data_IF_465032946578
#
_entry.id   IF_465032946578
#
_cell.length_a   1.000
_cell.length_b   1.000
_cell.length_c   1.000
_cell.angle_alpha   90.00
_cell.angle_beta   90.00
_cell.angle_gamma   90.00
#
_symmetry.space_group_name_H-M   'P 1'
#
loop_
_entity.id
_entity.type
_entity.pdbx_description
1 polymer ?
#
# COMPACT_ATOMS: atom_id res chain seq x y z
N UNK A 1 -24.13 -37.22 7.31
CA UNK A 1 -23.19 -36.31 7.32
C UNK A 1 -22.27 -37.14 6.06
N UNK A 2 -22.32 -36.44 5.14
CA UNK A 2 -20.64 -36.75 3.75
C UNK A 2 -19.45 -36.77 4.86
N UNK A 3 -18.59 -37.84 4.40
CA UNK A 3 -17.48 -37.63 4.38
C UNK A 3 -16.44 -36.42 4.33
N UNK A 4 -16.84 -35.84 2.89
CA UNK A 4 -16.49 -34.87 2.35
C UNK A 4 -16.27 -33.75 2.87
N UNK A 5 -17.40 -33.24 3.76
CA UNK A 5 -17.89 -32.41 4.37
C UNK A 5 -16.99 -32.07 5.69
N UNK A 6 -16.75 -33.00 6.33
CA UNK A 6 -16.01 -33.02 7.81
C UNK A 6 -14.19 -32.64 7.01
N UNK A 7 -13.59 -33.71 5.87
CA UNK A 7 -12.46 -33.29 5.50
C UNK A 7 -12.08 -32.12 5.16
N UNK A 8 -13.45 -31.27 4.30
CA UNK A 8 -13.63 -29.94 3.78
C UNK A 8 -13.30 -28.76 5.34
N UNK A 9 -13.89 -28.98 6.42
CA UNK A 9 -13.90 -27.94 7.50
C UNK A 9 -12.79 -28.49 8.23
N UNK A 10 -11.82 -29.81 8.34
CA UNK A 10 -10.53 -30.28 9.05
C UNK A 10 -9.51 -29.05 8.29
N UNK A 11 -9.38 -29.52 6.43
CA UNK A 11 -8.72 -29.05 6.06
C UNK A 11 -8.87 -27.10 6.16
N UNK A 12 -9.84 -26.39 6.05
CA UNK A 12 -10.32 -25.19 6.43
C UNK A 12 -9.34 -24.87 7.76
N UNK A 13 -9.57 -25.72 8.72
CA UNK A 13 -9.07 -25.45 10.24
C UNK A 13 -7.74 -25.17 10.42
N UNK A 14 -7.24 -26.31 10.16
CA UNK A 14 -5.33 -26.52 9.81
C UNK A 14 -4.93 -25.24 9.03
N UNK A 15 -5.58 -25.18 7.25
CA UNK A 15 -5.01 -24.05 6.50
C UNK A 15 -5.17 -22.71 7.90
N UNK A 16 -6.30 -22.75 8.38
CA UNK A 16 -6.43 -20.87 9.08
C UNK A 16 -5.25 -21.07 10.16
N UNK A 17 -5.43 -22.33 11.11
CA UNK A 17 -4.14 -22.10 11.87
C UNK A 17 -3.36 -22.14 11.43
N UNK A 18 -2.43 -22.56 10.27
CA UNK A 18 -1.46 -22.30 9.84
C UNK A 18 -1.12 -20.49 9.69
N UNK A 19 -2.34 -20.34 8.73
CA UNK A 19 -2.04 -18.79 8.98
C UNK A 19 -1.58 -17.89 10.22
N UNK A 20 -2.56 -18.37 11.14
CA UNK A 20 -2.74 -17.08 12.11
C UNK A 20 -1.27 -17.48 12.95
N UNK A 21 -0.82 -19.22 12.78
CA UNK A 21 0.87 -19.00 13.59
C UNK A 21 1.95 -18.54 12.65
N UNK A 22 1.65 -17.78 11.33
CA UNK A 22 2.48 -17.69 10.59
C UNK A 22 2.62 -16.09 10.65
N UNK A 23 1.22 -15.56 10.97
CA UNK A 23 1.02 -13.99 11.49
C UNK A 23 1.44 -13.79 12.92
N UNK A 24 1.79 -14.45 13.70
CA UNK A 24 2.02 -14.38 15.28
C UNK A 24 3.37 -15.04 15.35
N UNK A 25 3.88 -15.88 14.73
CA UNK A 25 5.48 -16.38 14.74
C UNK A 25 6.31 -14.72 14.86
N UNK A 26 7.58 -14.67 15.41
CA UNK A 26 8.74 -14.16 15.24
C UNK A 26 10.20 -14.42 14.68
N UNK A 27 10.40 -13.97 13.33
CA UNK A 27 9.95 -12.55 12.97
C UNK A 27 8.80 -12.95 11.78
N UNK A 28 7.34 -12.44 11.98
CA UNK A 28 6.27 -12.45 11.10
C UNK A 28 6.49 -12.41 10.02
N UNK A 29 5.28 -13.88 9.30
CA UNK A 29 5.20 -14.12 7.75
C UNK A 29 4.33 -13.25 7.27
N UNK A 30 4.65 -12.01 6.95
CA UNK A 30 3.99 -11.71 5.61
C UNK A 30 3.35 -12.00 4.62
N UNK A 31 3.94 -12.68 4.19
CA UNK A 31 3.87 -13.64 2.91
C UNK A 31 1.90 -14.90 2.94
N UNK A 32 1.86 -14.41 4.39
CA UNK A 32 0.58 -15.36 4.76
C UNK A 32 -0.23 -14.42 4.59
N UNK A 33 -0.13 -13.41 4.32
CA UNK A 33 -1.80 -12.58 4.36
C UNK A 33 -1.71 -12.69 2.75
N UNK A 34 -0.97 -13.24 1.91
CA UNK A 34 -0.89 -12.76 0.07
C UNK A 34 -2.56 -13.32 -0.30
N UNK A 35 -3.43 -13.22 -1.09
CA UNK A 35 -4.44 -13.34 -1.60
C UNK A 35 -4.31 -15.05 -1.52
N UNK A 36 -3.39 -15.43 -2.48
CA UNK A 36 -3.22 -16.57 -2.85
C UNK A 36 -3.12 -17.65 -2.09
N UNK A 37 -2.77 -17.27 -0.92
CA UNK A 37 -2.57 -18.19 0.57
C UNK A 37 -3.48 -18.19 1.02
N UNK A 38 -4.26 -16.79 1.50
CA UNK A 38 -5.23 -16.93 2.11
C UNK A 38 -6.81 -15.68 1.59
N UNK A 39 -7.50 -16.56 0.99
CA UNK A 39 -8.16 -15.65 0.17
C UNK A 39 -9.49 -14.85 0.75
N UNK A 40 -9.57 -15.87 1.77
CA UNK A 40 -10.46 -15.32 3.32
C UNK A 40 -9.33 -15.70 4.08
N UNK A 41 -9.14 -13.94 4.75
CA UNK A 41 -8.37 -13.98 5.86
C UNK A 41 -9.00 -13.88 7.25
N UNK A 42 -8.45 -15.03 8.11
CA UNK A 42 -9.12 -14.79 9.08
C UNK A 42 -9.18 -13.87 10.40
N UNK A 43 -9.31 -12.88 10.01
CA UNK A 43 -9.38 -11.61 10.78
C UNK A 43 -10.14 -11.39 11.83
N UNK A 44 -11.03 -12.29 12.38
CA UNK A 44 -12.09 -12.44 13.30
C UNK A 44 -11.34 -13.16 14.64
N UNK A 45 -10.08 -13.78 13.92
CA UNK A 45 -9.40 -14.55 15.21
C UNK A 45 -7.79 -13.68 15.90
N UNK A 46 -7.96 -12.58 15.31
CA UNK A 46 -7.12 -11.44 15.10
C UNK A 46 -7.21 -10.39 16.25
N UNK A 47 -6.43 -10.28 17.06
CA UNK A 47 -7.30 -8.96 17.91
C UNK A 47 -6.67 -7.42 17.12
N UNK A 48 -7.34 -6.32 17.75
CA UNK A 48 -7.16 -5.44 17.23
C UNK A 48 -5.26 -5.06 17.18
N UNK A 49 -4.88 -5.01 18.08
CA UNK A 49 -3.36 -5.42 18.49
C UNK A 49 -2.81 -5.99 17.23
N UNK A 50 -2.98 -7.37 17.20
CA UNK A 50 -2.68 -8.06 15.70
C UNK A 50 -2.66 -7.56 14.57
N UNK A 51 -3.83 -7.01 14.38
CA UNK A 51 -4.25 -6.53 13.44
C UNK A 51 -3.35 -5.38 13.22
N UNK A 52 -3.61 -4.28 13.62
CA UNK A 52 -1.95 -2.99 13.95
C UNK A 52 -0.69 -3.62 13.57
N UNK A 53 -0.87 -4.38 14.49
CA UNK A 53 1.06 -4.91 14.53
C UNK A 53 1.31 -5.55 12.96
N UNK A 54 0.70 -6.38 12.15
CA UNK A 54 0.70 -6.84 10.44
C UNK A 54 0.92 -5.43 9.77
N UNK A 55 0.02 -4.52 10.11
CA UNK A 55 0.34 -3.26 8.79
C UNK A 55 1.00 -2.61 9.67
N UNK A 56 1.66 -2.32 10.41
CA UNK A 56 2.81 -1.59 10.84
C UNK A 56 3.90 -2.50 9.86
N UNK A 57 4.05 -3.65 10.26
CA UNK A 57 5.14 -4.34 10.10
C UNK A 57 5.23 -4.35 8.28
N UNK A 58 4.25 -4.59 7.75
CA UNK A 58 4.09 -3.87 6.07
C UNK A 58 4.80 -2.86 5.70
N UNK A 59 4.26 -1.67 6.74
CA UNK A 59 4.61 -0.27 6.87
C UNK A 59 6.42 -0.14 6.86
N UNK A 60 6.54 -0.86 7.78
CA UNK A 60 8.27 -0.40 8.29
C UNK A 60 8.63 -1.29 6.61
N UNK A 61 8.13 -2.46 6.52
CA UNK A 61 8.72 -2.65 5.26
C UNK A 61 9.28 -2.35 4.03
N UNK A 62 8.13 -2.07 3.52
CA UNK A 62 7.68 -0.53 2.43
C UNK A 62 8.80 0.59 2.92
N UNK A 63 9.01 0.98 4.01
CA UNK A 63 9.98 2.14 4.04
C UNK A 63 11.31 1.38 4.24
N UNK A 64 11.95 0.13 4.80
CA UNK A 64 13.13 -0.14 4.85
C UNK A 64 13.79 -0.65 3.28
N UNK A 65 12.88 -1.14 2.66
CA UNK A 65 12.97 -1.50 1.11
C UNK A 65 13.44 -0.16 0.09
N UNK A 66 13.47 1.56 0.76
CA UNK A 66 14.36 2.03 0.17
C UNK A 66 14.93 2.98 1.42
N UNK A 67 14.98 2.29 2.15
CA UNK A 67 16.04 2.81 3.46
C UNK A 67 16.05 3.97 4.24
N UNK A 68 14.86 3.83 4.34
CA UNK A 68 14.12 5.07 5.51
C UNK A 68 13.51 4.26 6.64
N UNK A 69 13.15 4.52 8.08
CA UNK A 69 13.23 3.93 9.44
C UNK A 69 12.60 4.79 10.47
N UNK A 70 12.41 4.60 11.60
CA UNK A 70 11.69 5.15 12.67
C UNK A 70 12.62 6.76 12.57
N UNK A 71 13.73 6.39 12.50
CA UNK A 71 14.48 7.92 13.14
C UNK A 71 14.67 8.66 11.63
N UNK A 72 14.47 8.50 10.93
CA UNK A 72 14.52 9.23 9.06
C UNK A 72 13.20 9.38 8.76
N UNK A 73 12.01 9.27 9.11
CA UNK A 73 10.89 8.97 8.97
C UNK A 73 9.46 8.91 9.32
N UNK A 74 9.95 9.24 10.87
CA UNK A 74 8.31 9.21 11.83
C UNK A 74 7.31 9.42 11.00
N UNK A 75 7.20 10.49 10.66
CA UNK A 75 5.63 11.14 10.70
C UNK A 75 5.54 10.53 9.68
N UNK A 76 6.03 9.77 8.31
CA UNK A 76 5.68 9.52 7.41
C UNK A 76 5.10 7.94 7.86
N UNK A 77 6.00 7.34 8.80
CA UNK A 77 6.09 5.83 9.14
C UNK A 77 4.55 6.08 9.93
N UNK A 78 4.22 6.54 10.98
CA UNK A 78 2.86 6.53 11.70
C UNK A 78 1.83 7.28 10.94
N UNK A 79 1.52 7.72 9.76
CA UNK A 79 0.81 8.55 9.51
C UNK A 79 0.53 7.39 8.60
N UNK A 80 1.05 6.40 7.48
CA UNK A 80 0.81 5.27 6.51
C UNK A 80 0.31 4.17 7.62
N UNK A 81 0.53 4.02 8.54
CA UNK A 81 0.37 2.54 9.52
C UNK A 81 -1.28 3.20 9.81
N UNK A 82 -1.02 4.51 9.95
CA UNK A 82 -2.98 4.56 10.43
C UNK A 82 -4.15 4.60 8.95
N UNK A 83 -3.47 5.18 7.98
CA UNK A 83 -3.79 4.86 6.58
C UNK A 83 -4.28 3.52 6.30
N UNK A 84 -3.38 2.34 6.53
CA UNK A 84 -3.77 1.42 6.02
C UNK A 84 -4.69 0.53 7.32
N UNK A 85 -4.80 0.78 8.72
CA UNK A 85 -5.78 0.72 9.23
C UNK A 85 -6.78 1.30 8.96
N UNK A 86 -7.33 2.46 8.72
CA UNK A 86 -8.38 2.88 8.50
C UNK A 86 -8.90 1.67 7.00
N UNK A 87 -8.01 2.01 5.76
CA UNK A 87 -8.54 1.60 4.77
C UNK A 87 -8.55 -0.22 5.03
N UNK A 88 -8.41 -0.94 6.27
CA UNK A 88 -9.25 -1.88 6.36
C UNK A 88 -8.24 -2.95 5.45
N UNK A 89 -6.83 -2.47 4.75
CA UNK A 89 -6.24 -3.95 4.21
C UNK A 89 -6.29 -5.25 3.89
N UNK A 90 -6.40 -5.41 5.24
CA UNK A 90 -6.12 -7.03 5.54
C UNK A 90 -7.49 -7.95 5.03
N UNK A 91 -8.78 -6.73 4.72
CA UNK A 91 -10.05 -7.23 4.43
C UNK A 91 -9.95 -7.31 2.47
N UNK A 92 -8.97 -6.68 1.86
CA UNK A 92 -9.15 -6.35 1.09
C UNK A 92 -8.75 -7.63 0.29
N UNK A 93 -10.28 -7.56 -1.15
CA UNK A 93 -9.80 -9.36 -2.05
C UNK A 93 -9.83 -8.81 -3.36
N UNK A 94 -10.29 -7.50 -4.24
CA UNK A 94 -9.70 -6.88 -5.37
C UNK A 94 -9.51 -5.51 -5.31
N UNK A 95 -9.03 -4.94 -6.08
CA UNK A 95 -8.87 -3.72 -5.86
C UNK A 95 -9.65 -2.54 -5.96
N UNK A 96 -10.57 -2.81 -6.58
CA UNK A 96 -11.98 -1.86 -6.32
C UNK A 96 -12.79 -1.72 -4.98
N UNK A 97 -12.63 -2.78 -4.13
CA UNK A 97 -12.86 -3.49 -3.01
C UNK A 97 -12.07 -2.55 -1.40
N UNK A 98 -11.16 -2.66 -1.80
CA UNK A 98 -10.56 -1.89 -1.08
C UNK A 98 -10.89 -0.68 -0.60
N UNK A 99 -11.08 -0.17 0.42
CA UNK A 99 -11.29 0.86 1.50
C UNK A 99 -10.41 2.31 0.80
N UNK A 100 -9.80 2.16 0.68
CA UNK A 100 -8.49 3.11 -0.12
C UNK A 100 -8.86 3.17 -1.59
N UNK A 101 -9.22 2.78 -2.09
CA UNK A 101 -9.22 2.71 -3.75
C UNK A 101 -9.97 4.06 -4.36
N UNK A 102 -10.83 4.64 -3.37
CA UNK A 102 -11.54 6.25 -3.96
C UNK A 102 -10.56 7.39 -3.57
N UNK A 103 -9.72 6.99 -2.63
CA UNK A 103 -8.60 8.06 -2.14
C UNK A 103 -7.38 7.76 -3.54
N UNK A 104 -6.66 7.02 -3.57
CA UNK A 104 -6.13 6.39 -4.63
C UNK A 104 -6.36 7.09 -6.08
N UNK A 105 -7.38 6.48 -6.58
CA UNK A 105 -8.18 6.90 -7.83
C UNK A 105 -8.11 8.46 -7.89
N UNK A 106 -8.86 9.14 -7.00
CA UNK A 106 -8.86 10.46 -6.89
C UNK A 106 -7.60 11.39 -7.22
N UNK A 107 -6.48 11.00 -6.37
CA UNK A 107 -5.30 11.17 -6.07
C UNK A 107 -4.56 10.68 -7.83
N UNK A 108 -4.41 9.66 -7.80
CA UNK A 108 -4.08 9.43 -9.43
C UNK A 108 -4.64 10.25 -10.64
N UNK A 109 -5.42 10.57 -10.56
CA UNK A 109 -6.07 11.33 -11.80
C UNK A 109 -6.05 13.16 -11.38
N UNK A 110 -5.93 13.51 -9.98
CA UNK A 110 -5.07 14.76 -9.80
C UNK A 110 -3.67 14.80 -10.65
N UNK A 111 -2.98 13.81 -10.01
CA UNK A 111 -1.09 13.57 -10.39
C UNK A 111 -1.47 13.33 -12.10
N UNK A 112 -2.11 12.74 -12.60
CA UNK A 112 -2.12 12.87 -14.56
C UNK A 112 -2.47 14.26 -15.03
N UNK A 113 -3.62 14.65 -14.22
CA UNK A 113 -3.98 16.59 -14.55
C UNK A 113 -2.64 17.38 -14.64
N UNK A 114 -2.16 17.04 -12.97
CA UNK A 114 -0.81 17.91 -13.17
C UNK A 114 0.19 17.99 -14.19
N UNK A 115 0.29 16.02 -14.12
CA UNK A 115 1.45 15.91 -14.95
C UNK A 115 1.03 16.54 -16.61
N UNK A 116 -0.51 16.91 -17.17
CA UNK A 116 -0.61 17.07 -18.58
C UNK A 116 -0.10 18.73 -18.16
N UNK A 117 -0.57 19.35 -17.13
CA UNK A 117 -0.63 21.11 -17.01
C UNK A 117 1.05 21.36 -17.24
N UNK A 118 1.80 20.54 -16.57
CA UNK A 118 3.15 20.82 -16.29
C UNK A 118 3.86 20.53 -17.49
N UNK A 119 3.80 19.41 -18.17
CA UNK A 119 4.35 18.39 -19.05
C UNK A 119 5.83 17.81 -17.96
N UNK A 120 5.66 17.68 -16.91
CA UNK A 120 6.54 16.78 -15.96
C UNK A 120 6.33 15.52 -15.61
N UNK A 121 7.37 15.15 -14.83
CA UNK A 121 6.43 13.52 -14.18
C UNK A 121 5.59 13.60 -12.82
N UNK A 122 4.62 13.20 -12.98
CA UNK A 122 3.95 12.92 -11.42
C UNK A 122 4.17 11.80 -10.50
N UNK A 123 4.18 12.78 -9.15
CA UNK A 123 4.10 11.69 -8.06
C UNK A 123 3.11 11.70 -7.17
N UNK A 124 2.65 10.26 -6.97
CA UNK A 124 1.94 10.06 -5.41
C UNK A 124 2.42 10.50 -4.19
N UNK A 125 1.99 11.51 -3.25
CA UNK A 125 2.19 10.72 -1.74
C UNK A 125 2.16 10.03 -1.26
N UNK A 126 3.32 9.54 0.07
CA UNK A 126 3.91 8.59 0.73
C UNK A 126 2.83 7.68 0.82
N UNK A 127 1.52 8.27 1.40
CA UNK A 127 0.42 7.15 1.65
C UNK A 127 -0.76 6.90 0.65
N UNK A 128 -0.79 7.20 -0.27
CA UNK A 128 -0.97 6.64 -1.42
C UNK A 128 -0.09 5.52 -2.04
N UNK A 129 1.05 5.75 -2.59
CA UNK A 129 1.67 4.35 -2.72
C UNK A 129 1.98 3.47 -1.86
N UNK A 130 2.05 3.97 -0.56
CA UNK A 130 2.11 2.70 0.54
C UNK A 130 1.09 1.86 0.38
N UNK A 131 -0.42 2.52 0.84
CA UNK A 131 -1.66 1.83 0.33
C UNK A 131 -1.52 0.89 -0.96
N UNK A 132 -0.93 1.16 -2.29
CA UNK A 132 -1.00 1.00 -3.53
C UNK A 132 0.22 -0.04 -3.38
N UNK A 133 1.32 -0.26 -3.18
CA UNK A 133 2.18 -1.06 -2.50
C UNK A 133 1.47 -2.54 -1.42
N UNK A 134 1.04 -1.90 -0.48
CA UNK A 134 0.79 -2.70 0.18
C UNK A 134 -0.49 -4.06 -0.26
N UNK A 135 -1.68 -3.04 -0.86
CA UNK A 135 -2.44 -3.48 -1.51
C UNK A 135 -2.08 -4.57 -2.63
N UNK A 136 -0.69 -4.25 -3.44
CA UNK A 136 -0.60 -4.60 -4.17
C UNK A 136 0.23 -5.58 -4.19
N UNK A 137 1.19 -5.70 -3.38
CA UNK A 137 2.43 -6.69 -3.23
C UNK A 137 2.41 -7.40 -2.20
N UNK A 138 2.12 -7.45 -1.18
CA UNK A 138 2.03 -7.92 0.49
C UNK A 138 0.37 -8.55 0.05
N UNK A 139 -0.68 -7.65 -0.25
CA UNK A 139 -2.02 -8.78 -0.30
C UNK A 139 -2.54 -9.24 -1.25
N UNK A 140 -1.66 -8.72 -2.26
CA UNK A 140 -1.64 -9.48 -3.64
C UNK A 140 -2.64 -9.21 -4.45
N UNK A 141 -3.61 -8.65 -4.09
CA UNK A 141 -5.19 -8.20 -4.41
C UNK A 141 -5.02 -8.15 -6.43
N UNK A 142 -5.75 -8.85 -6.83
CA UNK A 142 -6.21 -8.65 -8.49
C UNK A 142 -7.06 -7.11 -8.89
N UNK A 143 -6.45 -6.49 -9.70
CA UNK A 143 -6.73 -4.79 -10.14
C UNK A 143 -8.34 -5.09 -10.68
N UNK A 144 -9.01 -6.23 -11.13
CA UNK A 144 -10.00 -6.52 -11.63
C UNK A 144 -10.53 -5.00 -12.09
N UNK A 145 -10.85 -4.70 -13.23
CA UNK A 145 -10.67 -3.59 -13.79
C UNK A 145 -10.93 -2.23 -13.36
N UNK A 146 -9.27 -2.25 -12.86
CA UNK A 146 -8.78 -1.02 -12.30
C UNK A 146 -9.41 0.36 -12.90
N UNK A 147 -9.50 1.46 -12.95
CA UNK A 147 -9.83 2.86 -12.79
C UNK A 147 -8.50 3.44 -14.53
N UNK A 148 -8.99 3.88 -15.22
CA UNK A 148 -7.94 4.30 -16.18
C UNK A 148 -6.81 5.66 -15.41
N UNK A 149 -7.28 6.18 -14.87
CA UNK A 149 -5.91 6.74 -14.16
C UNK A 149 -4.52 6.12 -12.97
N UNK A 150 -5.74 4.88 -12.61
CA UNK A 150 -4.58 4.15 -11.67
C UNK A 150 -3.73 3.38 -12.56
N UNK A 151 -4.52 2.92 -13.90
CA UNK A 151 -3.28 1.85 -14.70
C UNK A 151 -2.62 2.60 -15.38
N UNK A 152 -2.79 4.27 -15.79
CA UNK A 152 -1.70 5.41 -16.56
C UNK A 152 -0.63 5.52 -15.52
N UNK A 153 -1.00 5.72 -14.45
CA UNK A 153 0.02 5.89 -13.36
C UNK A 153 0.85 4.80 -12.88
N UNK A 154 0.34 3.43 -13.05
CA UNK A 154 1.10 1.99 -13.04
C UNK A 154 2.30 1.86 -13.74
N UNK A 155 1.39 1.91 -15.22
CA UNK A 155 1.83 1.75 -16.51
C UNK A 155 3.03 2.78 -16.57
N UNK A 156 2.46 3.72 -17.33
CA UNK A 156 3.34 4.87 -17.87
C UNK A 156 4.43 5.71 -16.63
N UNK A 157 3.53 5.93 -15.61
CA UNK A 157 4.77 6.35 -14.74
C UNK A 157 5.53 6.26 -13.69
N UNK A 158 5.51 4.97 -14.08
CA UNK A 158 5.95 3.96 -12.93
C UNK A 158 6.14 4.17 -11.35
N UNK A 159 5.21 4.92 -11.31
CA UNK A 159 5.00 6.14 -9.77
C UNK A 159 5.39 5.33 -8.51
N UNK A 160 5.41 4.00 -8.51
CA UNK A 160 6.53 3.56 -6.96
C UNK A 160 7.60 3.19 -6.98
N UNK A 161 8.52 3.57 -7.68
CA UNK A 161 9.89 3.97 -8.18
C UNK A 161 9.95 5.51 -7.20
N UNK A 162 9.12 6.05 -6.61
CA UNK A 162 9.31 7.35 -6.28
C UNK A 162 9.01 7.33 -5.07
N UNK A 163 9.00 6.33 -4.26
CA UNK A 163 8.17 5.91 -2.87
C UNK A 163 9.34 6.73 -2.05
N UNK A 164 10.59 6.98 -2.04
CA UNK A 164 11.98 7.03 -1.76
C UNK A 164 12.09 9.12 -1.09
N UNK A 165 11.04 9.41 -2.82
CA UNK A 165 10.93 10.97 -2.90
C UNK A 165 9.82 11.44 -2.38
N UNK A 166 8.46 10.49 -2.53
CA UNK A 166 7.34 10.73 -1.76
C UNK A 166 7.67 10.82 0.23
N UNK A 167 8.70 10.22 0.01
CA UNK A 167 8.33 9.74 1.72
C UNK A 167 8.85 11.11 2.40
N UNK A 168 10.29 11.50 1.80
CA UNK A 168 11.54 12.29 2.24
C UNK A 168 10.87 14.12 1.59
N UNK A 169 9.71 13.92 0.77
CA UNK A 169 9.13 15.22 0.78
C UNK A 169 7.76 15.45 1.48
N UNK A 170 7.18 14.32 2.28
CA UNK A 170 5.88 14.33 3.21
C UNK A 170 5.61 15.46 3.62
N UNK A 171 6.52 15.45 4.68
CA UNK A 171 6.51 16.77 5.38
C UNK A 171 6.33 17.98 4.75
N UNK A 172 6.33 18.13 3.94
CA UNK A 172 5.65 19.47 2.88
C UNK A 172 4.75 19.49 1.82
N UNK A 173 4.14 18.15 1.64
CA UNK A 173 3.48 17.96 0.43
C UNK A 173 1.81 17.42 1.23
N UNK A 174 2.18 17.01 2.50
CA UNK A 174 1.38 15.69 3.10
C UNK A 174 0.98 14.50 1.81
N UNK A 175 -0.55 14.96 1.71
CA UNK A 175 -1.48 14.25 0.87
C UNK A 175 -1.62 15.02 0.11
N UNK A 176 -0.70 15.50 -1.21
CA UNK A 176 -1.42 16.35 -2.28
C UNK A 176 -0.58 15.38 -3.49
N UNK A 177 -0.68 14.90 -4.78
CA UNK A 177 0.25 14.72 -5.65
C UNK A 177 1.00 15.93 -6.37
N UNK A 178 2.18 15.66 -6.32
CA UNK A 178 3.48 16.73 -6.64
C UNK A 178 4.02 16.44 -8.13
N UNK A 179 5.01 16.99 -8.41
CA UNK A 179 5.59 16.92 -9.85
C UNK A 179 7.00 16.78 -8.99
N UNK A 180 7.92 15.87 -10.08
CA UNK A 180 9.35 15.52 -9.73
C UNK A 180 9.72 16.02 -10.88
N UNK A 181 10.89 16.94 -10.66
CA UNK A 181 11.60 17.84 -11.32
C UNK A 181 13.49 17.48 -11.17
N UNK A 182 13.50 17.33 -11.70
CA UNK A 182 14.87 16.75 -12.65
C UNK A 182 16.26 18.08 -12.77
N UNK A 183 16.70 18.38 -11.71
CA UNK A 183 17.77 19.49 -11.33
C UNK A 183 18.78 18.96 -11.91
N UNK A 184 19.28 19.59 -13.69
CA UNK A 184 20.40 19.10 -13.77
C UNK A 184 21.77 19.60 -13.01
N UNK A 185 21.57 20.56 -12.17
CA UNK A 185 22.98 21.18 -11.48
C UNK A 185 22.58 20.02 -10.10
N UNK A 186 21.85 19.25 -9.60
CA UNK A 186 22.01 18.49 -8.45
C UNK A 186 21.62 17.16 -9.28
N UNK A 187 22.35 16.10 -9.26
CA UNK A 187 22.13 14.97 -9.32
C UNK A 187 20.83 14.18 -8.59
N UNK A 188 20.05 15.08 -7.68
CA UNK A 188 18.57 14.61 -6.80
C UNK A 188 17.32 15.47 -7.22
N UNK A 189 16.53 14.52 -7.83
CA UNK A 189 15.34 15.03 -8.00
C UNK A 189 14.57 15.76 -6.54
N UNK A 190 14.00 16.83 -7.45
CA UNK A 190 13.50 18.25 -6.42
C UNK A 190 11.94 17.87 -6.69
N UNK A 191 11.30 17.82 -5.36
CA UNK A 191 9.68 17.95 -5.32
C UNK A 191 9.44 19.30 -5.44
N UNK A 192 8.68 19.99 -6.36
CA UNK A 192 7.38 21.30 -6.05
C UNK A 192 6.50 20.91 -6.05
N UNK A 193 5.55 21.60 -5.12
CA UNK A 193 4.22 21.57 -4.87
C UNK A 193 3.93 22.95 -6.18
N UNK A 194 2.73 22.35 -7.16
CA UNK A 194 2.49 23.21 -8.01
C UNK A 194 0.96 24.11 -7.20
N UNK A 195 1.15 25.46 -6.73
CA UNK A 195 -0.11 25.91 -6.07
C UNK A 195 -0.62 26.86 -7.60
N UNK A 196 -1.98 26.03 -7.66
CA UNK A 196 -2.59 26.93 -8.88
C UNK A 196 -3.23 25.91 -10.35
N UNK A 197 -4.16 25.95 -10.07
CA UNK A 197 -5.70 26.22 -11.13
C UNK A 197 -6.53 26.80 -9.95
#
# INVERSE_FOLDING_TARGET
>A
MSDDLELARQFATEHMSHVLSALRREPMDLSAIALERSPILPIGFLTKTQQFNIQKAIVERIFMAVGENWDTAEEGLRYCIHVLERESLLSATILPLYNGYNAIKSCCAKAIQLATSTGKQPCLPAPILVSLIAVLDYRKVMLARPDDAILKMLDTHRVLSWLSIAIKVYPKIHKEPFVVIENESTLRPVARRVNGI
#
